data_IF_753541144641
#
_entry.id   IF_753541144641
#
_cell.length_a   1.000
_cell.length_b   1.000
_cell.length_c   1.000
_cell.angle_alpha   90.00
_cell.angle_beta   90.00
_cell.angle_gamma   90.00
#
_symmetry.space_group_name_H-M   'P 1'
#
loop_
_entity.id
_entity.type
_entity.pdbx_description
1 polymer ?
#
# COMPACT_ATOMS: atom_id res chain seq x y z
N UNK A 1 32.14 -20.24 18.07
CA UNK A 1 32.27 -20.55 15.89
C UNK A 1 31.50 -19.07 15.73
N UNK A 2 31.89 -18.09 15.49
CA UNK A 2 31.91 -17.07 14.92
C UNK A 2 30.18 -16.86 13.87
N UNK A 3 29.12 -17.01 13.56
CA UNK A 3 28.42 -16.53 12.26
C UNK A 3 28.86 -14.99 11.81
N UNK A 4 29.63 -16.05 10.62
CA UNK A 4 29.63 -15.06 9.54
C UNK A 4 28.75 -14.31 9.23
N UNK A 5 28.71 -12.43 9.27
CA UNK A 5 27.20 -11.88 8.50
C UNK A 5 27.24 -12.38 7.29
N UNK A 6 26.32 -13.12 6.89
CA UNK A 6 25.74 -13.82 5.41
C UNK A 6 25.54 -12.17 4.50
N UNK A 7 25.98 -12.05 3.39
CA UNK A 7 25.80 -11.10 2.37
C UNK A 7 24.36 -10.53 2.43
N UNK A 8 24.71 -8.86 2.91
CA UNK A 8 24.04 -7.91 2.66
C UNK A 8 23.74 -8.03 0.60
N UNK A 9 22.69 -8.75 0.60
CA UNK A 9 22.09 -8.52 -0.96
C UNK A 9 22.09 -7.04 -1.40
N UNK A 10 22.32 -6.62 -2.38
CA UNK A 10 22.04 -5.17 -2.42
C UNK A 10 20.92 -5.28 -3.16
N UNK A 11 19.86 -4.97 -2.69
CA UNK A 11 18.47 -4.59 -3.49
C UNK A 11 18.76 -3.91 -4.35
N UNK A 12 17.95 -4.47 -5.50
CA UNK A 12 17.96 -3.10 -6.38
C UNK A 12 16.89 -3.28 -7.18
N UNK A 13 16.32 -2.20 -8.02
CA UNK A 13 14.39 -1.81 -8.47
C UNK A 13 15.31 -2.24 -10.45
N UNK A 14 16.51 -2.48 -10.87
CA UNK A 14 17.09 -2.20 -12.07
C UNK A 14 15.97 -3.24 -13.02
N UNK A 15 15.84 -4.41 -12.64
CA UNK A 15 14.59 -5.33 -13.50
C UNK A 15 13.23 -5.06 -13.44
N UNK A 16 12.78 -3.96 -12.35
CA UNK A 16 11.54 -4.03 -11.65
C UNK A 16 10.93 -3.02 -12.82
N UNK A 17 9.78 -3.03 -13.57
CA UNK A 17 8.67 -2.22 -14.26
C UNK A 17 7.81 -1.45 -13.30
N UNK A 18 7.61 -0.31 -12.63
CA UNK A 18 7.24 0.44 -11.48
C UNK A 18 6.24 1.39 -12.85
N UNK A 19 5.11 1.41 -11.67
CA UNK A 19 4.06 2.24 -12.06
C UNK A 19 3.88 3.35 -11.29
N UNK A 20 3.83 4.61 -11.12
CA UNK A 20 3.80 5.56 -10.09
C UNK A 20 2.45 6.15 -10.81
N UNK A 21 1.10 6.37 -10.09
CA UNK A 21 0.84 7.57 -10.05
C UNK A 21 -0.13 8.69 -8.86
N UNK A 22 0.28 10.21 -9.35
CA UNK A 22 0.49 11.06 -8.57
C UNK A 22 -0.22 12.24 -9.42
N UNK A 23 -1.17 12.76 -9.26
CA UNK A 23 -1.74 13.94 -9.93
C UNK A 23 -0.80 15.61 -9.84
N UNK A 24 -0.23 15.40 -8.71
CA UNK A 24 0.78 16.63 -7.85
C UNK A 24 2.37 16.19 -8.81
N UNK A 25 2.61 17.10 -9.47
CA UNK A 25 4.09 16.80 -10.28
C UNK A 25 5.03 16.73 -9.60
N UNK A 26 5.22 17.83 -8.15
CA UNK A 26 6.13 17.89 -7.46
C UNK A 26 6.48 16.60 -6.71
N UNK A 27 4.84 15.40 -5.76
CA UNK A 27 4.88 14.53 -5.64
C UNK A 27 5.55 13.37 -6.68
N UNK A 28 4.85 13.42 -7.90
CA UNK A 28 6.12 12.32 -8.88
C UNK A 28 7.39 12.75 -8.77
N UNK A 29 7.85 13.65 -8.78
CA UNK A 29 9.24 13.91 -8.94
C UNK A 29 9.54 13.23 -7.86
N UNK A 30 9.81 13.47 -6.71
CA UNK A 30 10.12 13.05 -5.27
C UNK A 30 10.43 11.26 -5.65
N UNK A 31 8.84 10.79 -5.76
CA UNK A 31 8.75 9.28 -6.32
C UNK A 31 9.96 8.89 -7.40
N UNK A 32 9.66 9.48 -8.25
CA UNK A 32 10.98 9.25 -9.26
C UNK A 32 12.22 9.53 -9.21
N UNK A 33 12.77 10.38 -8.12
CA UNK A 33 14.09 10.15 -7.65
C UNK A 33 14.36 9.15 -6.61
N UNK A 34 13.37 9.04 -5.89
CA UNK A 34 13.06 7.87 -4.50
C UNK A 34 13.55 6.46 -5.01
N UNK A 35 12.38 5.86 -6.55
CA UNK A 35 12.62 5.25 -6.96
C UNK A 35 13.66 4.64 -8.05
N UNK A 36 14.18 5.68 -8.59
CA UNK A 36 15.55 5.82 -9.43
C UNK A 36 16.74 6.02 -8.67
N UNK A 37 16.99 6.38 -6.96
CA UNK A 37 17.71 5.97 -6.26
C UNK A 37 17.93 4.93 -5.51
N UNK A 38 16.77 4.16 -5.91
CA UNK A 38 17.34 2.61 -5.78
C UNK A 38 17.33 2.18 -6.64
N UNK A 39 17.35 2.22 -7.89
CA UNK A 39 17.92 1.88 -9.09
C UNK A 39 17.02 1.13 -10.26
N UNK A 40 15.79 1.41 -9.78
CA UNK A 40 14.77 1.41 -10.77
C UNK A 40 15.13 2.39 -12.14
N UNK A 41 15.22 1.85 -13.50
CA UNK A 41 14.94 1.62 -14.74
C UNK A 41 13.69 2.01 -15.46
N UNK A 42 13.09 0.91 -15.69
CA UNK A 42 11.72 0.91 -15.77
C UNK A 42 10.38 1.71 -15.46
N UNK A 43 10.66 2.62 -15.70
CA UNK A 43 9.19 3.80 -14.93
C UNK A 43 7.93 4.25 -15.90
N UNK A 44 6.89 3.74 -15.69
CA UNK A 44 5.67 4.58 -15.95
C UNK A 44 5.09 6.03 -14.77
N UNK A 45 5.09 6.48 -15.16
CA UNK A 45 4.92 8.25 -14.96
C UNK A 45 2.80 8.35 -15.30
N UNK A 46 2.16 7.91 -14.53
CA UNK A 46 0.75 8.58 -14.89
C UNK A 46 0.54 9.82 -13.66
N UNK A 47 -0.33 10.69 -14.00
CA UNK A 47 -0.80 11.90 -13.58
C UNK A 47 -2.29 11.50 -13.25
N UNK A 48 -2.93 10.71 -14.19
CA UNK A 48 -4.31 10.18 -14.37
C UNK A 48 -4.37 8.70 -13.90
N UNK A 49 -6.06 8.78 -13.39
CA UNK A 49 -6.14 6.96 -13.55
C UNK A 49 -6.57 6.28 -14.87
N UNK A 50 -6.75 7.05 -16.06
CA UNK A 50 -6.91 6.25 -17.44
C UNK A 50 -5.73 6.39 -18.02
N UNK A 51 -4.91 7.02 -17.52
CA UNK A 51 -3.06 6.78 -18.28
C UNK A 51 -2.67 5.40 -17.15
N UNK A 52 -2.73 5.40 -16.02
CA UNK A 52 -2.58 3.55 -15.48
C UNK A 52 -3.57 2.82 -16.03
N UNK A 53 -4.24 3.10 -15.92
CA UNK A 53 -5.07 2.26 -16.64
C UNK A 53 -4.43 1.47 -17.68
N UNK A 54 -4.30 2.28 -18.90
CA UNK A 54 -3.64 2.16 -20.10
C UNK A 54 -2.17 2.11 -19.94
N UNK A 55 -1.66 1.93 -19.25
CA UNK A 55 -0.36 1.19 -18.92
C UNK A 55 -0.10 0.09 -17.96
N UNK A 56 -1.30 -0.29 -17.14
CA UNK A 56 -1.98 -1.84 -16.88
C UNK A 56 -2.03 -2.90 -17.87
N UNK A 57 -3.31 -2.26 -18.82
CA UNK A 57 -3.38 -2.87 -20.14
C UNK A 57 -2.40 -3.40 -21.02
N UNK A 58 -1.48 -2.63 -20.98
CA UNK A 58 -0.66 -2.92 -22.27
C UNK A 58 0.80 -3.64 -21.22
N UNK A 59 1.10 -3.70 -20.35
CA UNK A 59 2.42 -3.82 -19.96
C UNK A 59 2.48 -4.19 -18.35
N UNK A 60 3.25 -5.78 -18.22
CA UNK A 60 3.23 -6.16 -17.09
C UNK A 60 3.83 -5.15 -15.93
N UNK A 61 3.59 -5.01 -14.84
CA UNK A 61 4.13 -4.28 -13.79
C UNK A 61 4.92 -5.03 -12.17
N UNK A 62 5.77 -4.58 -12.09
CA UNK A 62 5.92 -5.74 -10.58
C UNK A 62 5.62 -4.61 -9.44
N UNK A 63 5.86 -3.26 -9.67
CA UNK A 63 5.56 -2.56 -8.25
C UNK A 63 4.24 -1.24 -8.46
N UNK A 64 3.36 -1.27 -8.06
CA UNK A 64 2.78 -0.18 -8.51
C UNK A 64 2.86 0.83 -6.92
N UNK A 65 2.85 2.00 -7.49
CA UNK A 65 2.71 3.40 -6.13
C UNK A 65 1.69 4.42 -6.13
N UNK A 66 0.89 4.23 -5.43
CA UNK A 66 0.05 5.24 -6.15
C UNK A 66 -0.43 6.09 -4.85
N UNK A 67 -0.58 7.52 -5.12
CA UNK A 67 -1.29 8.55 -4.36
C UNK A 67 -3.29 8.15 -4.21
N UNK A 68 -3.30 8.28 -2.55
CA UNK A 68 -4.53 7.94 -2.23
C UNK A 68 -5.61 8.70 -2.76
N UNK A 69 -5.47 9.94 -2.72
CA UNK A 69 -5.99 10.97 -3.26
C UNK A 69 -6.13 11.88 -4.32
N UNK A 70 -4.74 11.38 -5.21
CA UNK A 70 -4.65 12.26 -6.43
C UNK A 70 -5.32 11.10 -7.37
N UNK A 71 -5.80 11.74 -8.75
CA UNK A 71 -5.99 13.12 -8.99
C UNK A 71 -7.64 13.02 -8.35
N UNK A 72 -8.76 13.85 -7.60
CA UNK A 72 -9.82 14.08 -7.36
C UNK A 72 -10.04 12.59 -5.82
N UNK A 73 -9.18 12.08 -5.52
CA UNK A 73 -10.01 11.20 -4.35
C UNK A 73 -9.62 9.13 -5.33
N UNK A 74 -9.00 9.78 -6.45
CA UNK A 74 -9.38 8.28 -7.27
C UNK A 74 -8.20 7.34 -7.10
N UNK A 75 -7.07 7.05 -6.68
CA UNK A 75 -5.93 5.96 -6.36
C UNK A 75 -7.00 5.10 -5.49
N UNK A 76 -7.61 5.12 -4.84
CA UNK A 76 -8.28 3.96 -3.97
C UNK A 76 -9.52 3.37 -4.77
N UNK A 77 -9.68 3.82 -5.72
CA UNK A 77 -10.44 3.63 -7.37
C UNK A 77 -10.26 2.97 -8.12
N UNK A 78 -8.65 3.21 -8.28
CA UNK A 78 -7.56 2.30 -8.80
C UNK A 78 -7.32 1.34 -8.66
N UNK A 79 -6.71 1.39 -7.28
CA UNK A 79 -6.25 0.00 -6.96
C UNK A 79 -7.58 -0.48 -6.74
N UNK A 80 -8.78 -0.58 -6.38
CA UNK A 80 -9.72 -1.35 -6.80
C UNK A 80 -9.91 -2.13 -8.33
N UNK A 81 -10.07 -1.25 -8.83
CA UNK A 81 -10.53 -1.76 -10.25
C UNK A 81 -9.12 -2.78 -10.72
N UNK A 82 -7.83 -2.01 -10.22
CA UNK A 82 -6.59 -3.27 -10.72
C UNK A 82 -7.17 -4.65 -9.93
N UNK A 83 -7.78 -4.85 -9.22
CA UNK A 83 -7.21 -5.92 -8.06
C UNK A 83 -9.18 -7.27 -9.44
N UNK A 84 -10.53 -6.74 -9.63
CA UNK A 84 -11.15 -6.86 -10.25
C UNK A 84 -10.46 -7.08 -11.72
N UNK A 85 -10.39 -5.70 -12.33
CA UNK A 85 -10.39 -5.54 -13.31
C UNK A 85 -8.64 -5.37 -14.36
N UNK A 86 -7.58 -5.56 -13.91
CA UNK A 86 -6.28 -5.43 -14.33
C UNK A 86 -5.79 -6.42 -15.18
N UNK A 87 -6.52 -8.03 -14.88
CA UNK A 87 -5.94 -9.06 -15.88
C UNK A 87 -4.84 -9.65 -14.55
N UNK A 88 -4.64 -10.36 -15.15
CA UNK A 88 -3.03 -11.16 -14.46
C UNK A 88 -2.21 -10.64 -15.84
N UNK A 89 -0.76 -10.99 -15.13
CA UNK A 89 -0.88 -10.99 -13.64
C UNK A 89 -0.87 -9.71 -13.20
N UNK A 90 -1.39 -8.40 -13.55
CA UNK A 90 -1.11 -7.18 -12.61
C UNK A 90 -1.93 -6.81 -11.56
N UNK A 91 -2.84 -7.80 -11.77
CA UNK A 91 -3.92 -8.04 -10.47
C UNK A 91 -3.70 -8.27 -8.64
N UNK A 92 -2.40 -9.19 -9.18
CA UNK A 92 -1.44 -9.48 -8.26
C UNK A 92 -0.21 -8.65 -7.71
N UNK A 93 0.14 -7.81 -8.55
CA UNK A 93 1.01 -6.77 -8.49
C UNK A 93 1.06 -6.04 -7.35
N UNK A 94 2.10 -5.90 -6.17
CA UNK A 94 2.36 -5.15 -5.26
C UNK A 94 1.67 -3.65 -5.63
N UNK A 95 1.18 -3.04 -4.54
CA UNK A 95 0.52 -1.76 -4.56
C UNK A 95 1.26 -1.07 -3.27
N UNK A 96 1.65 -0.17 -3.24
CA UNK A 96 1.35 0.43 -2.25
C UNK A 96 1.54 2.16 -2.59
N UNK A 97 -0.02 2.21 -1.54
CA UNK A 97 -0.60 3.60 -1.58
C UNK A 97 0.60 4.68 -0.90
N UNK A 98 0.37 6.07 -1.05
CA UNK A 98 0.96 6.95 -0.56
C UNK A 98 0.24 8.25 0.14
N UNK A 99 -0.32 9.17 0.95
CA UNK A 99 -1.43 9.14 1.87
C UNK A 99 -0.51 10.91 2.62
N UNK A 100 -1.08 11.89 2.00
CA UNK A 100 -0.93 12.86 3.65
C UNK A 100 -1.29 12.89 4.50
N UNK A 101 -2.36 12.43 4.84
CA UNK A 101 -3.33 12.24 6.02
C UNK A 101 -3.35 10.53 6.19
N UNK A 102 -3.78 10.07 7.12
CA UNK A 102 -3.87 8.55 7.87
C UNK A 102 -4.65 8.77 8.80
N UNK A 103 -5.75 8.85 9.06
CA UNK A 103 -6.97 9.07 9.65
C UNK A 103 -6.89 7.53 9.32
N UNK A 104 -7.53 6.84 10.53
CA UNK A 104 -8.18 5.39 10.73
C UNK A 104 -8.67 4.85 9.32
N UNK A 105 -9.66 5.53 9.34
CA UNK A 105 -10.52 5.38 8.00
C UNK A 105 -10.35 5.26 6.82
N UNK A 106 -9.24 6.14 6.57
CA UNK A 106 -8.38 6.27 4.91
C UNK A 106 -7.57 4.89 5.20
N UNK A 107 -6.16 4.34 6.23
CA UNK A 107 -6.24 3.39 6.12
C UNK A 107 -6.69 1.67 6.02
N UNK A 108 -8.15 2.13 6.54
CA UNK A 108 -9.20 0.82 6.51
C UNK A 108 -9.37 0.84 5.04
N UNK A 109 -9.66 2.13 4.29
CA UNK A 109 -9.69 2.10 2.91
C UNK A 109 -8.75 1.75 1.73
N UNK A 110 -7.19 2.06 2.53
CA UNK A 110 -6.45 1.37 1.48
C UNK A 110 -6.40 -0.24 1.59
N UNK A 111 -6.52 -0.73 2.88
CA UNK A 111 -6.42 -2.13 3.03
C UNK A 111 -7.56 -2.85 2.54
N UNK A 112 -9.09 -2.12 2.50
CA UNK A 112 -10.00 -3.14 1.91
C UNK A 112 -10.26 -2.72 0.02
N UNK A 113 -9.53 -1.60 -0.56
CA UNK A 113 -8.90 -1.47 -1.58
C UNK A 113 -8.06 -2.39 -2.44
N UNK A 114 -7.42 -3.20 -1.21
CA UNK A 114 -6.50 -4.33 -2.10
C UNK A 114 -4.81 -3.85 -1.87
N UNK A 115 -4.54 -2.24 -1.10
CA UNK A 115 -3.18 -2.14 -1.19
C UNK A 115 -2.58 -3.18 -0.34
N UNK A 116 -1.21 -3.78 -1.01
CA UNK A 116 -0.27 -4.21 0.41
C UNK A 116 -0.01 -3.25 1.68
N UNK A 117 0.31 -2.13 1.48
CA UNK A 117 0.92 -0.83 2.14
C UNK A 117 0.30 0.19 2.04
N UNK A 118 0.54 1.10 3.40
CA UNK A 118 0.47 2.53 3.10
C UNK A 118 1.36 3.40 3.76
N UNK A 119 1.84 4.69 3.32
CA UNK A 119 2.98 5.02 3.23
C UNK A 119 2.62 6.39 3.74
N UNK A 120 2.42 7.06 4.49
CA UNK A 120 2.50 8.47 4.57
C UNK A 120 3.68 9.38 4.23
N UNK A 121 3.33 10.39 3.66
CA UNK A 121 3.78 11.80 2.97
C UNK A 121 4.42 12.77 4.64
N UNK A 122 5.79 12.97 4.53
CA UNK A 122 6.50 13.05 3.49
C UNK A 122 6.94 12.03 3.46
N UNK A 123 7.32 11.48 1.88
CA UNK A 123 8.15 10.19 1.26
C UNK A 123 9.82 10.79 1.45
N UNK A 124 10.15 9.48 2.29
CA UNK A 124 11.64 9.41 2.65
C UNK A 124 12.23 7.48 1.29
N UNK A 125 13.80 8.09 1.26
CA UNK A 125 14.21 6.47 0.63
C UNK A 125 13.86 5.84 1.60
N UNK A 126 14.39 5.85 2.59
CA UNK A 126 14.49 4.99 3.67
C UNK A 126 13.36 4.51 3.97
N UNK A 127 12.23 5.22 3.93
CA UNK A 127 11.01 4.33 4.45
C UNK A 127 10.40 3.68 3.21
N UNK A 128 10.52 4.42 1.78
CA UNK A 128 10.09 3.32 0.65
C UNK A 128 10.45 2.42 0.56
N UNK A 129 11.90 2.00 0.77
CA UNK A 129 12.91 0.70 0.95
C UNK A 129 12.80 0.08 1.97
N UNK A 130 12.24 0.16 2.92
CA UNK A 130 11.73 -0.63 4.25
C UNK A 130 10.17 -1.44 3.57
N UNK A 131 9.70 -0.75 2.98
CA UNK A 131 8.01 -0.65 2.61
C UNK A 131 8.40 -1.98 1.28
N UNK A 132 9.38 -1.63 0.50
CA UNK A 132 8.84 -2.27 -0.76
C UNK A 132 10.09 -3.76 -0.22
N UNK A 133 11.19 -3.51 0.30
CA UNK A 133 11.76 -4.89 1.02
C UNK A 133 10.44 -6.23 1.88
N UNK A 134 9.61 -5.18 2.61
CA UNK A 134 8.98 -5.70 3.31
C UNK A 134 7.96 -6.60 2.59
N UNK A 135 7.49 -6.21 1.32
CA UNK A 135 6.53 -6.58 0.70
C UNK A 135 7.39 -7.70 -0.17
N UNK A 136 8.56 -7.44 -0.70
CA UNK A 136 8.98 -9.01 -1.62
C UNK A 136 9.34 -9.69 -0.44
N UNK A 137 9.43 -9.47 0.95
CA UNK A 137 9.68 -10.63 1.80
C UNK A 137 8.72 -11.35 2.45
N UNK A 138 7.24 -10.82 2.34
CA UNK A 138 6.04 -11.29 3.00
C UNK A 138 5.40 -12.33 1.90
N UNK A 139 4.91 -13.37 2.14
CA UNK A 139 4.46 -14.22 1.66
C UNK A 139 2.88 -13.85 1.74
N UNK A 140 2.04 -13.07 1.91
CA UNK A 140 0.84 -13.08 2.27
C UNK A 140 0.01 -13.63 1.12
N UNK A 141 -0.49 -14.43 1.92
CA UNK A 141 -1.66 -14.97 0.62
C UNK A 141 -2.39 -13.83 -0.16
N UNK A 142 -2.81 -14.25 -1.25
CA UNK A 142 -3.96 -13.62 -2.02
C UNK A 142 -4.99 -14.21 -1.93
N UNK A 143 -6.05 -13.38 -1.51
CA UNK A 143 -7.30 -13.65 -1.25
C UNK A 143 -8.24 -12.98 -1.99
N UNK A 144 -8.92 -14.04 -3.05
CA UNK A 144 -9.93 -13.54 -4.15
C UNK A 144 -11.71 -13.98 -3.72
N UNK A 145 -12.59 -13.21 -3.08
CA UNK A 145 -13.61 -13.47 -3.17
C UNK A 145 -15.19 -12.32 -3.51
N UNK A 146 -16.31 -12.85 -3.52
CA UNK A 146 -16.67 -11.83 -4.90
C UNK A 146 -16.74 -10.26 -3.63
N UNK A 147 -16.27 -10.20 -2.90
CA UNK A 147 -16.28 -9.21 -1.83
C UNK A 147 -15.04 -8.53 -1.73
N UNK A 148 -13.96 -9.10 -2.29
CA UNK A 148 -12.78 -8.81 -1.86
C UNK A 148 -11.59 -9.08 -2.89
N UNK A 149 -10.79 -8.32 -3.36
CA UNK A 149 -9.37 -9.20 -4.12
C UNK A 149 -8.55 -8.44 -3.71
N UNK A 150 -7.11 -8.88 -3.09
CA UNK A 150 -5.94 -8.54 -2.45
C UNK A 150 -5.48 -9.43 -1.24
N UNK A 151 -4.23 -8.75 -0.91
CA UNK A 151 -3.52 -9.84 0.44
C UNK A 151 -3.97 -9.74 1.60
N UNK A 152 -4.31 -11.25 2.18
CA UNK A 152 -5.09 -11.57 3.21
C UNK A 152 -4.93 -9.75 4.45
N UNK A 153 -6.42 -9.49 4.44
CA UNK A 153 -6.50 -8.58 5.51
C UNK A 153 -6.53 -9.47 7.23
N UNK A 154 -6.58 -10.68 7.21
CA UNK A 154 -6.80 -11.55 8.64
C UNK A 154 -5.34 -11.51 9.23
N UNK A 155 -4.28 -10.64 8.94
CA UNK A 155 -3.66 -11.29 9.68
C UNK A 155 -3.42 -10.70 11.46
N UNK A 156 -4.16 -10.15 11.87
CA UNK A 156 -4.55 -9.99 13.19
C UNK A 156 -5.88 -10.81 13.82
N UNK A 157 -5.28 -11.94 14.05
CA UNK A 157 -6.81 -13.29 14.70
C UNK A 157 -6.68 -12.56 16.16
N UNK A 158 -6.52 -11.01 16.41
CA UNK A 158 -6.77 -10.94 18.00
C UNK A 158 -8.12 -10.85 17.88
N UNK A 159 -8.94 -11.76 18.45
CA UNK A 159 -10.45 -11.26 18.82
C UNK A 159 -10.75 -10.26 19.31
N UNK A 160 -11.73 -9.22 19.85
CA UNK A 160 -12.09 -8.10 20.47
C UNK A 160 -11.80 -8.45 21.98
N UNK A 161 -10.66 -7.15 22.23
CA UNK A 161 -10.33 -7.48 23.66
C UNK A 161 -11.84 -7.51 24.57
N UNK A 162 -11.80 -8.48 25.41
CA UNK A 162 -12.24 -8.81 26.41
C UNK A 162 -13.27 -7.52 26.77
N UNK A 163 -14.54 -7.78 26.48
CA UNK A 163 -15.69 -7.08 27.24
C UNK A 163 -16.07 -5.44 26.28
N UNK A 164 -15.49 -5.29 25.39
CA UNK A 164 -15.91 -4.23 24.58
C UNK A 164 -16.20 -4.70 23.37
N UNK A 165 -18.19 -4.70 22.88
CA UNK A 165 -18.40 -4.79 21.23
C UNK A 165 -17.83 -3.63 20.38
N UNK A 166 -17.30 -4.09 19.77
CA UNK A 166 -16.87 -2.41 18.41
C UNK A 166 -18.20 -2.94 17.53
N UNK A 167 -19.24 -2.98 17.52
CA UNK A 167 -20.34 -2.00 16.34
C UNK A 167 -20.26 -0.90 16.33
N UNK A 168 -20.41 -0.37 15.20
CA UNK A 168 -20.31 0.89 14.42
C UNK A 168 -21.54 1.55 15.19
N UNK A 169 -22.55 0.83 15.50
CA UNK A 169 -23.89 1.47 16.45
C UNK A 169 -23.39 1.46 17.55
N UNK A 170 -22.46 1.63 18.60
CA UNK A 170 -22.61 1.81 19.67
C UNK A 170 -21.62 3.04 19.92
N UNK A 171 -21.60 3.79 19.30
CA UNK A 171 -21.45 5.42 19.19
C UNK A 171 -22.37 6.19 19.83
N UNK A 172 -22.57 7.10 21.04
CA UNK A 172 -23.65 7.59 21.30
C UNK A 172 -23.96 9.10 20.60
N UNK A 173 -24.93 9.45 20.10
CA UNK A 173 -25.53 10.28 19.18
C UNK A 173 -24.81 11.80 19.13
N UNK A 174 -24.17 12.01 20.10
CA UNK A 174 -23.68 13.63 20.18
C UNK A 174 -22.26 13.45 20.18
N UNK A 175 -21.72 13.34 19.27
CA UNK A 175 -19.90 13.93 18.71
C UNK A 175 -20.24 14.13 17.46
N UNK A 176 -19.73 15.49 17.57
CA UNK A 176 -20.20 16.13 16.25
C UNK A 176 -19.25 16.08 15.73
N UNK A 177 -18.65 16.07 14.57
CA UNK A 177 -17.82 16.15 13.10
C UNK A 177 -16.45 15.42 14.07
N UNK A 178 -15.90 14.79 14.44
CA UNK A 178 -14.80 14.80 15.29
C UNK A 178 -13.72 14.33 14.13
N UNK A 179 -12.91 15.30 13.43
CA UNK A 179 -11.83 14.96 12.43
C UNK A 179 -10.91 14.19 13.45
N UNK A 180 -10.92 12.81 12.66
CA UNK A 180 -10.27 11.76 12.91
C UNK A 180 -8.74 11.87 13.04
N UNK A 181 -7.88 11.49 14.24
CA UNK A 181 -6.90 12.23 14.10
C UNK A 181 -6.04 11.13 13.27
N UNK A 182 -4.72 11.43 12.76
CA UNK A 182 -3.72 10.83 11.73
C UNK A 182 -2.94 10.15 12.35
N UNK A 183 -2.83 8.99 12.03
CA UNK A 183 -2.22 7.58 12.50
C UNK A 183 -0.42 8.43 11.86
N UNK A 184 0.31 8.09 12.93
CA UNK A 184 1.84 7.91 13.09
C UNK A 184 2.45 7.15 11.62
N UNK A 185 3.57 6.83 11.09
CA UNK A 185 4.14 5.92 10.34
C UNK A 185 3.91 4.66 10.88
N UNK A 186 4.71 4.36 12.17
CA UNK A 186 4.48 3.67 13.44
C UNK A 186 3.17 2.83 13.42
N UNK A 187 1.85 3.58 13.82
CA UNK A 187 0.44 3.37 14.22
C UNK A 187 0.02 2.25 12.86
N UNK A 188 0.76 3.41 11.80
CA UNK A 188 0.35 2.65 10.27
C UNK A 188 0.37 1.14 10.21
N UNK A 189 1.69 0.93 10.63
CA UNK A 189 2.81 -0.47 10.34
C UNK A 189 1.89 -1.55 10.99
N UNK A 190 1.92 -0.82 12.51
CA UNK A 190 1.13 -1.87 13.24
C UNK A 190 -0.03 -2.38 12.75
N UNK A 191 -0.85 -1.62 12.04
CA UNK A 191 -2.22 -2.38 11.25
C UNK A 191 -1.67 -3.35 9.76
N UNK A 192 -0.51 -3.12 9.66
CA UNK A 192 -0.30 -4.11 8.62
C UNK A 192 0.77 -5.00 8.59
N UNK A 193 1.39 -5.20 9.95
CA UNK A 193 2.62 -5.82 10.41
C UNK A 193 1.47 -7.35 10.78
N UNK A 194 2.45 -8.36 10.35
CA UNK A 194 1.62 -9.63 10.43
C UNK A 194 2.15 -9.87 12.03
N UNK A 195 2.08 -10.73 12.95
CA UNK A 195 2.25 -11.58 13.60
C UNK A 195 2.36 -12.97 13.47
N UNK A 196 3.35 -13.44 13.59
CA UNK A 196 3.56 -14.68 14.06
C UNK A 196 2.47 -15.53 15.17
N UNK A 197 1.59 -16.48 14.79
CA UNK A 197 0.94 -17.78 15.77
C UNK A 197 1.69 -18.29 15.55
N UNK A 198 2.25 -18.87 16.74
CA UNK A 198 2.69 -20.62 16.45
C UNK A 198 1.31 -21.28 17.27
N UNK A 199 1.18 -21.86 16.33
CA UNK A 199 -0.15 -22.72 17.33
C UNK A 199 0.67 -24.21 17.83
#
# INVERSE_FOLDING_TARGET
>A
MALEPTSRGRFNLEKATILMLDGNGMGMDILVQIVTGLGAKSLHRCQTVDEAKDVVKRNTVDLIIADALSPAGEGYEFVSWLRTDGGEPNAFAPVVVTAAHTPVSMVQKARDCGAHYIVKKPLTPVVMLERILWIARESRPFIECDAYVGPDRRHKNEGPPDGVPRRRDDLPPEVGDAQEPNLSQDQVDGLFSTRKVTL
#
